data_IF_323918819727
#
_entry.id   IF_323918819727
#
_cell.length_a   1.000
_cell.length_b   1.000
_cell.length_c   1.000
_cell.angle_alpha   90.00
_cell.angle_beta   90.00
_cell.angle_gamma   90.00
#
_symmetry.space_group_name_H-M   'P 1'
#
loop_
_entity.id
_entity.type
_entity.pdbx_description
1 polymer ?
#
# COMPACT_ATOMS: atom_id res chain seq x y z
N UNK A 1 -9.47 7.04 21.04
CA UNK A 1 -8.79 7.12 20.14
C UNK A 1 -8.45 8.17 19.10
N UNK A 2 -9.21 8.30 18.60
CA UNK A 2 -9.52 9.26 17.15
C UNK A 2 -9.16 10.73 17.97
N UNK A 3 -9.93 11.11 19.17
CA UNK A 3 -9.52 12.42 19.46
C UNK A 3 -7.55 12.59 20.14
N UNK A 4 -7.14 11.66 20.33
CA UNK A 4 -6.27 11.47 21.04
C UNK A 4 -4.93 11.70 19.80
N UNK A 5 -5.15 10.92 18.85
CA UNK A 5 -4.32 11.09 17.45
C UNK A 5 -4.78 12.28 17.00
N UNK A 6 -5.82 12.99 17.10
CA UNK A 6 -5.84 14.03 16.10
C UNK A 6 -4.98 15.58 17.03
N UNK A 7 -5.43 15.31 18.78
CA UNK A 7 -4.76 16.34 19.73
C UNK A 7 -2.94 15.97 19.48
N UNK A 8 -2.63 15.28 19.41
CA UNK A 8 -1.26 14.89 19.23
C UNK A 8 -0.61 15.55 17.87
N UNK A 9 -1.63 15.41 16.73
CA UNK A 9 -1.45 15.77 15.32
C UNK A 9 -1.26 17.15 15.16
N UNK A 10 -2.15 17.89 15.60
CA UNK A 10 -2.67 19.33 16.00
C UNK A 10 -1.21 20.00 16.39
N UNK A 11 -0.81 19.11 17.93
CA UNK A 11 0.09 19.41 18.78
C UNK A 11 1.80 19.79 17.80
N UNK A 12 1.89 18.43 17.41
CA UNK A 12 3.04 17.95 16.39
C UNK A 12 2.94 19.19 15.06
N UNK A 13 2.48 19.91 14.82
CA UNK A 13 2.30 20.67 13.45
C UNK A 13 2.10 22.15 14.25
N UNK A 14 1.75 22.23 14.96
CA UNK A 14 2.02 23.60 15.76
C UNK A 14 3.41 23.77 16.08
N UNK A 15 4.46 22.12 17.23
CA UNK A 15 5.63 22.45 17.09
C UNK A 15 6.74 22.61 16.53
N UNK A 16 6.24 22.73 14.55
CA UNK A 16 7.39 22.99 14.14
C UNK A 16 7.93 21.62 12.92
N UNK A 17 7.03 22.15 12.21
CA UNK A 17 6.68 20.50 10.91
C UNK A 17 7.98 20.42 9.59
N UNK A 18 8.96 21.56 9.69
CA UNK A 18 10.35 21.51 8.90
C UNK A 18 11.19 20.22 9.50
N UNK A 19 11.18 20.26 10.76
CA UNK A 19 11.74 19.31 11.40
C UNK A 19 11.42 17.65 11.91
N UNK A 20 10.44 17.80 11.46
CA UNK A 20 9.66 16.59 12.31
C UNK A 20 9.41 15.77 11.00
N UNK A 21 8.75 16.07 10.50
CA UNK A 21 8.82 15.49 8.86
C UNK A 21 9.80 14.67 8.36
N UNK A 22 11.05 15.36 8.33
CA UNK A 22 12.53 15.12 7.68
C UNK A 22 12.76 13.84 8.61
N UNK A 23 12.63 13.61 10.05
CA UNK A 23 12.73 12.39 11.10
C UNK A 23 11.88 11.79 10.50
N UNK A 24 10.66 11.89 10.93
CA UNK A 24 9.40 11.12 10.38
C UNK A 24 10.22 10.07 8.76
N UNK A 25 10.47 11.02 8.04
CA UNK A 25 10.85 10.49 6.80
C UNK A 25 11.76 9.34 6.97
N UNK A 26 12.99 9.46 7.99
CA UNK A 26 13.70 8.73 7.97
C UNK A 26 13.23 7.16 9.08
N UNK A 27 12.05 7.76 9.60
CA UNK A 27 11.49 6.49 10.36
C UNK A 27 10.52 5.55 8.99
N UNK A 28 10.80 6.07 8.09
CA UNK A 28 9.67 5.13 6.99
C UNK A 28 10.98 4.30 6.50
N UNK A 29 12.25 4.27 6.67
CA UNK A 29 12.73 2.55 6.69
C UNK A 29 12.48 1.64 8.06
N UNK A 30 11.66 1.93 8.83
CA UNK A 30 11.27 1.13 9.96
C UNK A 30 9.98 0.56 8.79
N UNK A 31 9.31 0.65 8.32
CA UNK A 31 8.28 0.42 7.78
C UNK A 31 8.44 -0.90 6.76
N UNK A 32 9.91 -0.86 6.39
CA UNK A 32 10.32 -2.16 5.19
C UNK A 32 10.94 -3.01 6.25
N UNK A 33 11.32 -2.67 7.61
CA UNK A 33 11.88 -3.61 8.49
C UNK A 33 10.50 -5.03 8.70
N UNK A 34 9.56 -4.35 9.01
CA UNK A 34 8.48 -5.96 9.01
C UNK A 34 8.41 -6.57 8.23
N UNK A 35 7.65 -5.90 6.48
CA UNK A 35 7.98 -7.27 5.63
C UNK A 35 9.10 -8.02 5.65
N UNK A 36 9.98 -7.01 6.15
CA UNK A 36 11.45 -7.69 5.80
C UNK A 36 12.10 -9.32 6.87
N UNK A 37 11.46 -8.67 7.85
CA UNK A 37 11.50 -9.65 9.04
C UNK A 37 10.59 -10.82 8.34
N UNK A 38 8.98 -10.92 8.32
CA UNK A 38 8.32 -11.50 7.70
C UNK A 38 8.71 -12.41 6.34
N UNK A 39 9.65 -11.57 5.69
CA UNK A 39 10.00 -12.47 4.37
C UNK A 39 11.77 -14.03 5.33
N UNK A 40 11.94 -13.22 6.39
CA UNK A 40 13.07 -13.99 6.75
C UNK A 40 12.66 -14.76 7.59
N UNK A 41 11.11 -14.74 8.29
CA UNK A 41 10.67 -15.68 9.74
C UNK A 41 9.87 -16.65 8.75
N UNK A 42 9.33 -16.13 8.00
CA UNK A 42 7.91 -16.78 6.86
C UNK A 42 8.34 -17.81 5.88
N UNK A 43 7.45 -18.47 4.91
CA UNK A 43 7.68 -19.32 4.08
C UNK A 43 8.48 -18.36 2.95
N UNK A 44 10.29 -18.11 2.97
CA UNK A 44 10.94 -17.26 1.96
C UNK A 44 10.31 -17.93 0.45
N UNK A 45 10.57 -19.06 -0.03
CA UNK A 45 9.98 -19.90 -1.02
C UNK A 45 8.62 -19.21 -1.48
N UNK A 46 7.58 -19.32 -1.04
CA UNK A 46 6.75 -19.25 -1.16
C UNK A 46 6.04 -17.59 -1.62
N UNK A 47 6.83 -16.84 -0.58
CA UNK A 47 6.43 -15.55 -0.56
C UNK A 47 7.23 -15.32 -2.09
N UNK A 48 8.22 -15.57 -2.56
CA UNK A 48 9.34 -15.26 -3.87
C UNK A 48 8.68 -15.47 -4.76
N UNK A 49 8.20 -17.05 -5.04
CA UNK A 49 7.36 -17.15 -6.67
C UNK A 49 6.22 -16.79 -6.49
N UNK A 50 4.87 -16.10 -5.43
CA UNK A 50 3.97 -15.59 -5.28
C UNK A 50 4.34 -14.76 -5.76
N UNK A 51 5.60 -13.26 -5.50
CA UNK A 51 5.39 -12.24 -5.89
C UNK A 51 6.02 -12.05 -7.13
N UNK A 52 6.89 -13.12 -7.64
CA UNK A 52 7.23 -12.87 -9.31
C UNK A 52 5.69 -13.49 -10.41
N UNK A 53 5.25 -14.13 -9.43
CA UNK A 53 3.69 -14.88 -10.36
C UNK A 53 2.90 -14.04 -10.53
N UNK A 54 2.34 -13.07 -9.00
CA UNK A 54 1.75 -11.24 -8.84
C UNK A 54 2.17 -10.25 -10.10
N UNK A 55 3.37 -10.31 -10.70
CA UNK A 55 4.52 -9.47 -11.52
C UNK A 55 3.67 -10.04 -12.56
N UNK A 56 3.99 -11.04 -12.80
CA UNK A 56 3.15 -11.56 -13.92
C UNK A 56 1.60 -11.60 -14.71
N UNK A 57 1.16 -11.82 -13.75
CA UNK A 57 -0.78 -11.82 -13.48
C UNK A 57 -0.69 -10.22 -13.62
N UNK A 58 -0.26 -9.47 -12.97
CA UNK A 58 -0.61 -7.87 -12.92
C UNK A 58 -0.39 -7.58 -14.18
N UNK A 59 0.99 -7.75 -14.58
CA UNK A 59 1.32 -7.09 -15.94
C UNK A 59 0.29 -7.97 -17.34
N UNK A 60 -0.06 -9.01 -17.24
CA UNK A 60 -0.94 -10.01 -18.23
C UNK A 60 -2.15 -9.30 -18.14
N UNK A 61 -2.75 -9.08 -16.92
CA UNK A 61 -4.56 -8.52 -17.51
C UNK A 61 -4.60 -6.94 -17.13
N UNK A 62 -3.30 -6.03 -16.81
CA UNK A 62 -3.23 -4.67 -16.52
C UNK A 62 -4.50 -3.95 -17.29
N UNK A 63 -4.89 -4.34 -18.65
CA UNK A 63 -5.06 -3.42 -19.65
C UNK A 63 -6.73 -4.11 -19.11
N UNK A 64 -7.06 -5.26 -19.17
CA UNK A 64 -8.98 -5.52 -18.75
C UNK A 64 -9.09 -5.01 -17.08
N UNK A 65 -7.82 -5.13 -16.77
CA UNK A 65 -8.63 -4.43 -14.81
C UNK A 65 -8.56 -3.18 -14.85
N UNK A 66 -8.12 -2.71 -15.80
CA UNK A 66 -8.00 -1.01 -16.08
C UNK A 66 -8.56 -0.63 -16.53
N UNK A 67 -9.90 -1.05 -17.29
CA UNK A 67 -11.10 -0.99 -18.14
C UNK A 67 -12.34 -1.52 -17.66
N UNK A 68 -12.39 -2.63 -16.68
CA UNK A 68 -13.07 -3.42 -16.43
C UNK A 68 -14.30 -2.30 -15.51
N UNK A 69 -15.31 -2.87 -16.06
CA UNK A 69 -16.65 -1.87 -14.88
C UNK A 69 -17.64 -2.90 -15.15
N UNK A 70 -17.33 -4.02 -15.35
CA UNK A 70 -18.95 -5.21 -14.55
C UNK A 70 -20.06 -4.54 -15.24
N UNK A 71 -20.34 -4.24 -16.79
CA UNK A 71 -21.79 -4.10 -17.37
C UNK A 71 -22.49 -4.67 -17.21
N UNK A 72 -22.45 -6.40 -16.71
CA UNK A 72 -23.34 -7.74 -16.85
C UNK A 72 -23.40 -7.77 -15.69
N UNK A 73 -22.69 -7.08 -14.21
CA UNK A 73 -22.72 -7.29 -12.50
C UNK A 73 -23.10 -6.14 -12.09
N UNK A 74 -23.54 -6.34 -10.73
CA UNK A 74 -24.09 -5.08 -10.32
C UNK A 74 -22.88 -4.21 -9.65
N UNK A 75 -21.52 -4.30 -10.35
CA UNK A 75 -20.18 -3.28 -10.36
C UNK A 75 -20.00 -3.21 -9.04
N UNK A 76 -20.47 -3.48 -8.01
CA UNK A 76 -19.86 -3.52 -6.52
C UNK A 76 -18.63 -3.48 -6.00
N UNK A 77 -17.80 -4.65 -7.22
CA UNK A 77 -16.67 -4.73 -6.77
C UNK A 77 -15.53 -3.63 -7.47
N UNK A 78 -15.77 -3.25 -8.60
CA UNK A 78 -15.25 -2.13 -9.12
C UNK A 78 -15.53 -0.63 -8.65
N UNK A 79 -16.72 -0.56 -7.94
CA UNK A 79 -16.91 0.55 -7.37
C UNK A 79 -15.97 0.39 -5.83
N UNK A 80 -16.11 -0.50 -4.91
CA UNK A 80 -16.11 -0.28 -3.80
C UNK A 80 -14.19 -0.77 -3.84
N UNK A 81 -13.66 -0.82 -4.69
CA UNK A 81 -12.38 -1.11 -4.30
C UNK A 81 -11.83 -0.41 -5.42
N UNK A 82 -11.69 -0.77 -6.97
CA UNK A 82 -10.91 0.26 -8.22
C UNK A 82 -11.27 1.67 -7.90
N UNK A 83 -12.67 2.08 -7.88
CA UNK A 83 -12.92 3.68 -7.65
C UNK A 83 -12.90 4.24 -6.90
N UNK A 84 -13.43 3.36 -5.66
CA UNK A 84 -12.42 3.91 -4.36
C UNK A 84 -10.75 4.43 -4.17
N UNK A 85 -10.00 3.56 -4.95
CA UNK A 85 -8.76 3.63 -4.82
C UNK A 85 -8.45 4.78 -5.86
N UNK A 86 -9.08 4.89 -7.15
CA UNK A 86 -8.75 6.23 -7.40
C UNK A 86 -8.96 7.57 -6.85
N UNK A 87 -10.24 7.49 -6.27
CA UNK A 87 -10.41 8.76 -5.79
C UNK A 87 -9.83 8.99 -4.23
N UNK A 88 -9.67 8.20 -3.55
CA UNK A 88 -8.32 7.96 -2.90
C UNK A 88 -7.15 9.26 -3.59
N UNK A 89 -6.14 8.11 -3.80
CA UNK A 89 -5.37 8.98 -4.80
C UNK A 89 -5.45 10.26 -5.12
N UNK A 90 -6.29 10.47 -6.09
CA UNK A 90 -6.80 12.13 -6.80
C UNK A 90 -6.98 12.94 -5.48
N UNK A 91 -7.70 12.52 -4.11
CA UNK A 91 -7.49 13.32 -2.89
C UNK A 91 -6.19 13.56 -2.01
N UNK A 92 -5.40 12.79 -2.20
CA UNK A 92 -3.84 13.09 -1.92
C UNK A 92 -2.68 13.53 -2.66
N UNK A 93 -3.45 13.59 -4.42
CA UNK A 93 -2.16 14.11 -5.29
C UNK A 93 -1.96 15.93 -5.15
N UNK A 94 -2.72 16.33 -4.72
CA UNK A 94 -2.00 17.55 -3.83
C UNK A 94 -0.97 17.92 -3.13
N UNK A 95 -1.48 17.24 -1.89
CA UNK A 95 -0.12 16.80 -0.76
C UNK A 95 0.76 16.11 -1.06
N UNK A 96 1.03 14.80 -2.00
CA UNK A 96 1.91 14.55 -2.65
C UNK A 96 3.06 15.07 -3.45
N UNK A 97 2.45 16.03 -4.21
CA UNK A 97 2.71 16.68 -5.41
C UNK A 97 3.60 17.90 -4.64
N UNK A 98 3.32 18.93 -3.75
CA UNK A 98 4.06 19.82 -2.75
C UNK A 98 5.20 19.06 -2.28
N UNK A 99 5.07 18.21 -1.72
CA UNK A 99 6.36 17.00 -1.02
C UNK A 99 7.12 16.44 -2.47
N UNK A 100 6.78 16.10 -3.28
CA UNK A 100 7.74 15.60 -4.84
C UNK A 100 8.44 16.80 -5.13
N UNK A 101 7.86 18.26 -5.24
CA UNK A 101 8.55 19.11 -5.69
C UNK A 101 9.43 19.96 -4.99
N UNK A 102 9.12 19.94 -4.26
CA UNK A 102 10.48 20.34 -2.84
C UNK A 102 11.21 19.40 -2.70
N UNK A 103 11.21 17.74 -2.49
CA UNK A 103 12.18 17.15 -2.41
C UNK A 103 13.09 16.81 -3.19
N UNK A 104 12.89 17.42 -4.80
CA UNK A 104 13.42 16.74 -6.29
C UNK A 104 13.87 18.22 -6.53
N UNK A 105 14.88 19.39 -5.87
CA UNK A 105 14.77 20.71 -6.41
C UNK A 105 16.00 20.13 -6.97
N UNK A 106 15.96 20.37 -8.53
CA UNK A 106 17.59 20.62 -9.03
C UNK A 106 17.54 18.99 -9.80
N UNK A 107 16.48 18.54 -9.89
CA UNK A 107 16.33 17.35 -10.84
C UNK A 107 15.83 17.40 -12.10
N UNK A 108 16.42 16.56 -13.31
CA UNK A 108 15.14 16.56 -14.43
C UNK A 108 13.85 15.99 -14.13
N UNK A 109 12.83 16.68 -14.48
CA UNK A 109 10.99 15.68 -14.73
C UNK A 109 11.35 14.90 -14.55
N UNK A 110 11.81 13.86 -16.05
CA UNK A 110 12.31 13.04 -16.63
C UNK A 110 12.89 12.04 -15.06
N UNK A 111 13.50 12.32 -14.44
CA UNK A 111 14.06 11.72 -13.86
C UNK A 111 13.38 10.96 -12.36
N UNK A 112 12.57 12.60 -11.68
CA UNK A 112 11.64 12.31 -10.73
C UNK A 112 10.97 11.36 -11.20
N UNK A 113 9.97 11.66 -12.48
CA UNK A 113 8.93 10.63 -13.20
C UNK A 113 9.13 9.47 -12.91
N UNK A 114 10.13 8.63 -13.41
CA UNK A 114 10.99 7.19 -13.30
C UNK A 114 11.46 7.09 -12.28
N UNK A 115 11.89 7.34 -10.94
CA UNK A 115 12.40 7.39 -9.91
C UNK A 115 10.97 7.22 -8.75
N UNK A 116 9.65 7.97 -9.37
CA UNK A 116 8.59 8.02 -8.48
C UNK A 116 7.59 6.25 -9.06
N UNK A 117 7.90 6.44 -9.78
CA UNK A 117 7.08 5.44 -10.79
C UNK A 117 8.22 3.88 -10.51
N UNK A 118 9.00 3.63 -10.46
CA UNK A 118 9.94 2.83 -10.07
C UNK A 118 9.57 2.35 -8.89
N UNK A 119 9.88 3.57 -8.40
CA UNK A 119 9.89 3.43 -6.80
C UNK A 119 9.20 3.03 -5.94
N UNK A 120 7.51 3.73 -6.33
CA UNK A 120 6.72 3.66 -5.67
C UNK A 120 6.23 1.94 -6.05
N UNK A 121 6.29 1.54 -7.06
CA UNK A 121 5.84 -0.11 -7.82
C UNK A 121 6.56 -0.95 -7.02
N UNK A 122 8.26 -0.90 -6.59
CA UNK A 122 8.70 -1.81 -6.20
C UNK A 122 8.40 -1.47 -4.71
N UNK A 123 8.48 -0.53 -3.95
CA UNK A 123 8.23 -0.59 -2.50
C UNK A 123 6.38 -1.29 -2.18
N UNK A 124 5.34 -1.20 -3.08
CA UNK A 124 4.17 -2.01 -3.27
C UNK A 124 4.32 -3.10 -3.45
N UNK A 125 4.79 -3.94 -4.96
CA UNK A 125 5.39 -4.92 -4.71
C UNK A 125 5.92 -5.92 -3.70
N UNK A 126 6.66 -5.11 -2.97
CA UNK A 126 8.01 -5.60 -2.06
C UNK A 126 6.89 -5.82 -0.44
N UNK A 127 6.23 -4.57 0.14
CA UNK A 127 5.50 -4.43 1.11
C UNK A 127 3.82 -5.55 1.09
N UNK A 128 3.52 -5.47 -0.08
CA UNK A 128 1.61 -5.88 -0.02
C UNK A 128 2.44 -7.61 -0.93
N UNK A 129 3.14 -7.57 -1.55
CA UNK A 129 3.59 -8.82 -2.02
C UNK A 129 3.93 -9.72 -0.70
N UNK A 130 5.31 -9.63 -0.19
CA UNK A 130 5.12 -10.34 0.97
C UNK A 130 3.98 -10.41 2.21
N UNK A 131 3.87 -9.61 2.60
CA UNK A 131 2.56 -9.29 3.87
C UNK A 131 1.38 -10.49 3.65
N UNK A 132 1.11 -9.75 1.87
CA UNK A 132 -0.20 -11.03 0.93
C UNK A 132 0.43 -12.38 1.14
N UNK A 133 1.23 -12.81 0.91
CA UNK A 133 1.79 -14.28 0.55
C UNK A 133 1.90 -14.54 1.82
N UNK A 134 2.29 -14.30 2.50
CA UNK A 134 2.32 -14.46 3.87
C UNK A 134 1.01 -14.45 4.02
N UNK A 135 -0.04 -14.02 4.82
CA UNK A 135 -1.43 -14.39 4.86
C UNK A 135 -2.16 -15.32 4.21
N UNK A 136 -1.83 -15.56 2.59
CA UNK A 136 -2.33 -16.56 2.11
C UNK A 136 -1.58 -17.63 2.62
N UNK A 137 -0.68 -17.67 2.61
CA UNK A 137 -0.23 -18.92 3.34
C UNK A 137 -0.65 -19.63 4.61
N UNK A 138 -1.10 -18.69 5.66
CA UNK A 138 -1.67 -18.97 6.60
C UNK A 138 -2.82 -19.67 6.38
N UNK A 139 -3.61 -19.13 5.59
CA UNK A 139 -5.11 -19.62 5.25
C UNK A 139 -5.21 -20.63 4.32
N UNK A 140 -4.45 -20.96 3.69
CA UNK A 140 -4.00 -22.40 2.75
C UNK A 140 -3.63 -23.50 3.51
N UNK A 141 -2.76 -23.04 4.49
CA UNK A 141 -2.44 -24.56 5.61
C UNK A 141 -3.15 -24.32 7.04
N UNK A 142 -4.51 -23.31 6.85
CA UNK A 142 -5.93 -23.41 7.49
C UNK A 142 -5.01 -23.37 9.38
N UNK A 143 -4.04 -22.46 9.31
CA UNK A 143 -3.43 -21.83 10.59
C UNK A 143 -4.72 -20.76 10.83
N UNK A 144 -4.82 -20.24 10.06
CA UNK A 144 -5.88 -19.04 10.45
C UNK A 144 -7.32 -18.59 9.32
N UNK A 145 -8.33 -18.84 9.73
CA UNK A 145 -9.56 -19.29 8.75
C UNK A 145 -9.53 -17.22 9.11
N UNK A 146 -9.30 -16.47 8.30
CA UNK A 146 -10.06 -14.97 8.34
C UNK A 146 -11.06 -14.94 7.86
N UNK A 147 -11.78 -15.31 7.15
CA UNK A 147 -12.87 -14.96 7.14
C UNK A 147 -14.18 -15.71 8.49
N UNK A 148 -14.01 -16.52 9.07
CA UNK A 148 -14.37 -16.86 10.50
C UNK A 148 -14.48 -16.15 11.47
N UNK A 149 -12.51 -15.68 11.47
CA UNK A 149 -12.67 -14.19 12.70
C UNK A 149 -13.22 -12.95 11.80
N UNK A 150 -13.27 -12.37 11.11
CA UNK A 150 -14.24 -11.21 10.30
C UNK A 150 -15.48 -11.80 11.03
N UNK A 151 -16.15 -12.74 10.76
CA UNK A 151 -17.41 -12.87 11.41
C UNK A 151 -17.53 -12.42 13.01
N UNK A 152 -16.98 -13.18 13.69
CA UNK A 152 -16.75 -13.80 15.04
C UNK A 152 -16.25 -12.22 15.87
N UNK A 153 -15.35 -11.52 15.14
CA UNK A 153 -14.13 -10.15 16.31
C UNK A 153 -15.10 -9.01 15.45
N UNK A 154 -16.03 -8.77 14.33
CA UNK A 154 -16.20 -7.61 13.89
C UNK A 154 -16.07 -7.17 13.04
N UNK A 155 -14.95 -7.68 12.17
CA UNK A 155 -14.25 -6.97 10.81
C UNK A 155 -15.58 -6.23 10.31
N UNK A 156 -15.16 -5.36 9.20
CA UNK A 156 -15.88 -4.64 8.43
C UNK A 156 -16.28 -5.50 7.48
N UNK A 157 -16.97 -6.88 7.61
CA UNK A 157 -17.45 -7.59 5.80
C UNK A 157 -17.99 -6.69 5.16
N UNK A 158 -18.18 -6.56 4.44
CA UNK A 158 -18.32 -5.78 2.99
C UNK A 158 -20.00 -6.45 2.55
#
# INVERSE_FOLDING_TARGET
MILLSGGIFCLSSWIGINNGLQRLSKMFWGAFLLPLLVLIVGPTEFITNSIINAIGLTTQNFLQMSLFTDPLGDGSFTRNWTVFYWLWWISYTPGVAMFVTRVSRGRKIKEVIWGLILGSTVGCWFFFGVMESYAIHQFINGVINVPQVLETLGGETF
#
